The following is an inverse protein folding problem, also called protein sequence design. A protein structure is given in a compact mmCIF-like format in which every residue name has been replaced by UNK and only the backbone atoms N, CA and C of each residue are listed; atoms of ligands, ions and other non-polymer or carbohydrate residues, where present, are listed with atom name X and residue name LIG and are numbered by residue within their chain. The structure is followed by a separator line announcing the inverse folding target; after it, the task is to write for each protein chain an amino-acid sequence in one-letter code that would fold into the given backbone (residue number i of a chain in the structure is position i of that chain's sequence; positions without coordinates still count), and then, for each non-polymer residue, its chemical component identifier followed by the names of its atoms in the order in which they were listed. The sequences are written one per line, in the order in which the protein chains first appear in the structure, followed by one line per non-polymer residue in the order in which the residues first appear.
data_IF_911080098513
#
_entry.id   IF_911080098513
#
_cell.length_a   1.000
_cell.length_b   1.000
_cell.length_c   1.000
_cell.angle_alpha   90.00
_cell.angle_beta   90.00
_cell.angle_gamma   90.00
#
_symmetry.space_group_name_H-M   'P 1'
#
loop_
_entity.id
_entity.type
_entity.pdbx_description
1 polymer ?
#
# COMPACT_ATOMS: atom_id res chain seq x y z
N UNK A 1 -4.51 -28.49 28.93
CA UNK A 1 -5.17 -29.48 27.86
C UNK A 1 -6.77 -28.90 27.91
N UNK A 2 -7.72 -28.50 28.79
CA UNK A 2 -8.39 -28.82 28.35
C UNK A 2 -9.30 -27.40 28.76
N UNK A 3 -8.27 -26.18 29.08
CA UNK A 3 -8.60 -25.35 28.37
C UNK A 3 -8.61 -24.10 27.17
N UNK A 4 -7.74 -25.04 26.47
CA UNK A 4 -7.52 -24.68 24.91
C UNK A 4 -8.72 -24.89 23.69
N UNK A 5 -9.21 -26.13 24.39
CA UNK A 5 -10.60 -26.61 23.75
C UNK A 5 -11.94 -26.12 24.15
N UNK A 6 -11.90 -25.23 25.58
CA UNK A 6 -12.92 -24.27 25.69
C UNK A 6 -12.64 -22.83 25.28
N UNK A 7 -11.58 -22.43 24.73
CA UNK A 7 -10.98 -21.02 24.03
C UNK A 7 -11.96 -21.38 22.40
N UNK A 8 -11.11 -22.53 22.02
CA UNK A 8 -11.84 -22.82 20.72
C UNK A 8 -13.71 -23.22 20.51
N UNK A 9 -13.85 -23.62 21.64
CA UNK A 9 -15.57 -23.29 21.41
C UNK A 9 -15.99 -21.94 21.23
N UNK A 10 -15.57 -21.11 22.23
CA UNK A 10 -15.74 -19.52 22.18
C UNK A 10 -15.38 -18.88 21.26
N UNK A 11 -14.50 -18.88 20.44
CA UNK A 11 -14.29 -19.01 18.49
C UNK A 11 -15.29 -19.37 17.36
N UNK A 12 -15.61 -20.60 17.69
CA UNK A 12 -16.62 -21.34 16.59
C UNK A 12 -17.87 -20.73 17.38
N UNK A 13 -17.97 -20.42 17.94
CA UNK A 13 -19.74 -19.87 18.64
C UNK A 13 -19.88 -18.41 18.64
N UNK A 14 -18.61 -17.54 18.21
CA UNK A 14 -18.74 -16.62 17.53
C UNK A 14 -18.96 -16.04 15.99
N UNK A 15 -18.69 -17.47 15.35
CA UNK A 15 -19.08 -17.81 13.73
C UNK A 15 -20.02 -17.48 13.17
N UNK A 16 -20.89 -18.21 14.46
CA UNK A 16 -22.47 -18.65 13.61
C UNK A 16 -23.18 -17.46 13.05
N UNK A 17 -23.50 -16.96 11.67
CA UNK A 17 -23.95 -15.98 10.39
C UNK A 17 -25.17 -15.34 10.73
N UNK A 18 -24.79 -14.18 11.31
CA UNK A 18 -25.80 -13.18 11.31
C UNK A 18 -25.21 -11.81 11.19
N UNK A 19 -24.85 -11.26 9.41
CA UNK A 19 -25.41 -10.59 8.71
C UNK A 19 -24.48 -10.77 7.76
N UNK A 20 -25.41 -11.58 7.33
CA UNK A 20 -25.46 -11.87 5.64
C UNK A 20 -26.26 -10.26 4.51
N UNK A 21 -25.20 -9.35 4.91
CA UNK A 21 -25.79 -8.35 3.82
C UNK A 21 -24.25 -7.14 3.53
N UNK A 22 -23.46 -7.55 3.20
CA UNK A 22 -22.46 -6.91 3.15
C UNK A 22 -20.97 -7.02 3.02
N UNK A 23 -21.02 -8.55 1.86
CA UNK A 23 -19.72 -9.07 1.58
C UNK A 23 -19.54 -9.56 0.47
N UNK A 24 -21.54 -9.37 -1.12
CA UNK A 24 -20.96 -9.97 -1.88
C UNK A 24 -20.95 -8.63 -2.81
N UNK A 25 -19.86 -7.77 -2.78
CA UNK A 25 -19.84 -7.14 -3.52
C UNK A 25 -18.19 -6.57 -4.08
N UNK A 26 -17.52 -7.68 -3.92
CA UNK A 26 -16.32 -7.25 -4.90
C UNK A 26 -16.06 -8.07 -5.96
N UNK A 27 -17.04 -8.30 -7.17
CA UNK A 27 -17.30 -8.38 -8.57
C UNK A 27 -16.72 -7.70 -9.30
N UNK A 28 -16.41 -6.88 -9.31
CA UNK A 28 -15.98 -5.61 -10.38
C UNK A 28 -14.53 -5.34 -10.37
N UNK A 29 -13.95 -4.24 -11.32
CA UNK A 29 -12.31 -3.58 -11.04
C UNK A 29 -13.39 -2.09 -10.29
N UNK A 30 -12.14 -1.92 -8.79
CA UNK A 30 -12.72 -0.71 -8.14
C UNK A 30 -12.76 0.32 -9.05
N UNK A 31 -14.52 0.30 -8.91
CA UNK A 31 -15.35 2.04 -9.52
C UNK A 31 -15.32 2.85 -8.50
N UNK A 32 -14.03 3.16 -8.36
CA UNK A 32 -14.24 4.56 -7.62
C UNK A 32 -13.58 5.06 -8.96
N UNK A 33 -14.46 6.15 -9.04
CA UNK A 33 -14.32 6.72 -10.13
C UNK A 33 -12.46 7.67 -9.75
N UNK A 34 -11.60 7.53 -10.69
CA UNK A 34 -10.72 8.23 -10.86
C UNK A 34 -11.33 9.26 -10.63
N UNK A 35 -11.77 10.18 -9.63
CA UNK A 35 -11.88 11.93 -9.45
C UNK A 35 -10.60 12.44 -10.11
N UNK A 36 -10.70 12.79 -11.63
CA UNK A 36 -10.63 13.45 -12.75
C UNK A 36 -11.29 14.66 -12.54
N UNK A 37 -10.99 15.52 -11.03
CA UNK A 37 -11.80 16.52 -10.74
C UNK A 37 -10.61 17.98 -10.21
N UNK A 38 -10.18 18.43 -11.21
CA UNK A 38 -9.51 19.94 -10.30
C UNK A 38 -7.88 19.72 -10.58
N UNK A 39 -7.30 18.64 -11.06
CA UNK A 39 -6.07 18.15 -11.43
C UNK A 39 -5.27 18.08 -12.61
N UNK A 40 -6.37 18.78 -13.99
CA UNK A 40 -6.45 18.94 -15.38
C UNK A 40 -4.96 19.46 -15.76
N UNK A 41 -4.05 20.43 -15.19
CA UNK A 41 -2.70 20.93 -15.15
C UNK A 41 -1.89 20.70 -14.60
N UNK A 42 -1.85 19.13 -13.97
CA UNK A 42 -0.92 18.54 -13.80
C UNK A 42 0.11 18.19 -14.51
N UNK A 43 1.32 18.35 -15.27
CA UNK A 43 1.96 17.54 -15.93
C UNK A 43 2.74 16.27 -15.41
N UNK A 44 2.27 15.46 -15.59
CA UNK A 44 2.62 13.81 -14.68
C UNK A 44 3.60 13.25 -15.17
N UNK A 45 4.14 13.51 -16.29
CA UNK A 45 5.07 12.62 -17.28
C UNK A 45 6.21 13.66 -16.50
N UNK A 46 6.39 14.62 -15.89
CA UNK A 46 7.87 15.75 -15.42
C UNK A 46 7.90 15.02 -13.62
N UNK A 47 6.45 14.58 -13.06
CA UNK A 47 6.47 14.05 -11.70
C UNK A 47 6.88 13.10 -11.05
N UNK A 48 8.70 13.10 -10.63
CA UNK A 48 9.30 12.24 -10.39
C UNK A 48 8.56 11.34 -9.13
N UNK A 49 7.86 12.03 -8.24
CA UNK A 49 7.46 11.80 -7.19
C UNK A 49 6.23 10.59 -7.27
N UNK A 50 4.91 11.18 -8.12
CA UNK A 50 4.54 10.45 -8.77
C UNK A 50 5.20 9.21 -9.32
N UNK A 51 5.67 9.14 -10.57
CA UNK A 51 6.49 7.95 -10.67
C UNK A 51 7.24 7.17 -10.10
N UNK A 52 8.20 7.65 -9.20
CA UNK A 52 8.53 6.89 -7.63
C UNK A 52 6.79 6.29 -6.88
N UNK A 53 6.29 6.73 -7.01
CA UNK A 53 5.09 6.36 -6.36
C UNK A 53 4.68 4.89 -6.85
N UNK A 54 4.14 5.28 -8.18
CA UNK A 54 3.81 3.73 -9.18
C UNK A 54 4.91 2.95 -9.47
N UNK A 55 6.23 3.29 -8.99
CA UNK A 55 7.64 2.50 -9.03
C UNK A 55 7.20 1.18 -7.70
N UNK A 56 7.31 2.10 -6.75
CA UNK A 56 6.93 1.66 -5.72
C UNK A 56 5.69 0.34 -5.46
N UNK A 57 4.43 1.27 -5.65
CA UNK A 57 3.02 0.24 -6.10
C UNK A 57 3.54 -0.96 -6.76
N UNK A 58 3.87 -1.09 -7.92
CA UNK A 58 4.76 -2.31 -8.56
C UNK A 58 5.52 -3.21 -7.32
N UNK A 59 6.24 -2.82 -7.14
CA UNK A 59 7.27 -3.89 -6.18
C UNK A 59 6.81 -4.16 -5.02
N UNK A 60 5.68 -3.47 -4.46
CA UNK A 60 5.03 -4.30 -3.26
C UNK A 60 4.00 -5.39 -4.24
N UNK A 61 3.12 -4.92 -5.26
CA UNK A 61 2.26 -6.04 -5.49
C UNK A 61 2.95 -7.11 -6.41
N UNK A 62 4.39 -7.44 -6.74
CA UNK A 62 5.36 -8.02 -6.94
C UNK A 62 5.70 -8.61 -6.15
N UNK A 63 6.15 -8.08 -4.99
CA UNK A 63 6.30 -8.77 -3.55
C UNK A 63 4.99 -9.68 -3.03
N UNK A 64 3.93 -8.81 -3.12
CA UNK A 64 2.75 -9.66 -2.55
C UNK A 64 2.97 -11.46 -3.81
N UNK A 65 2.60 -11.08 -4.34
CA UNK A 65 2.49 -11.70 -5.84
C UNK A 65 3.41 -13.44 -5.46
N UNK A 66 5.04 -12.95 -5.31
CA UNK A 66 6.02 -14.01 -5.38
C UNK A 66 6.52 -14.11 -4.46
N UNK A 67 5.74 -13.47 -3.12
CA UNK A 67 6.51 -13.57 -1.94
C UNK A 67 6.23 -15.19 -1.34
N UNK A 68 5.03 -15.99 -1.32
CA UNK A 68 4.57 -17.37 -1.12
C UNK A 68 4.62 -17.94 -2.37
N UNK A 69 5.49 -17.95 -3.36
CA UNK A 69 6.31 -18.77 -4.34
C UNK A 69 7.47 -18.84 -4.82
N UNK A 70 8.23 -18.25 -3.80
CA UNK A 70 9.71 -18.07 -3.93
C UNK A 70 10.67 -18.95 -2.52
N UNK A 71 11.67 -19.51 -2.86
CA UNK A 71 12.32 -20.23 -1.88
C UNK A 71 12.62 -19.08 -0.89
N UNK A 72 13.21 -19.48 0.35
CA UNK A 72 13.57 -18.58 1.90
C UNK A 72 14.88 -17.50 0.87
N UNK A 73 15.43 -17.61 0.50
CA UNK A 73 16.44 -17.08 -0.43
C UNK A 73 15.97 -16.07 -1.70
N UNK A 74 14.92 -16.31 -2.03
CA UNK A 74 14.54 -15.12 -2.56
C UNK A 74 13.50 -14.13 -2.09
N UNK A 75 13.35 -14.34 -1.02
CA UNK A 75 12.52 -13.28 0.14
C UNK A 75 13.24 -11.85 0.37
N UNK A 76 14.84 -12.40 0.38
CA UNK A 76 15.71 -11.35 0.66
C UNK A 76 15.48 -10.35 -0.49
N UNK A 77 15.62 -10.93 -2.00
CA UNK A 77 15.77 -10.08 -2.87
C UNK A 77 14.42 -9.28 -3.35
N UNK A 78 13.14 -9.52 -2.90
CA UNK A 78 12.09 -9.11 -2.81
C UNK A 78 11.76 -8.04 -2.27
N UNK A 79 12.26 -8.24 -0.96
CA UNK A 79 12.24 -7.08 0.09
C UNK A 79 12.77 -6.11 -0.04
N UNK A 80 14.43 -6.50 -0.62
CA UNK A 80 15.10 -5.50 -0.71
C UNK A 80 14.79 -4.50 -2.07
N UNK A 81 14.25 -5.20 -2.87
CA UNK A 81 13.78 -4.13 -4.29
C UNK A 81 12.64 -3.21 -3.84
N UNK A 82 11.76 -3.07 -3.01
CA UNK A 82 10.78 -2.82 -2.36
C UNK A 82 11.70 -1.39 -1.64
N UNK A 83 12.32 -1.63 -0.45
CA UNK A 83 13.21 -0.95 0.30
C UNK A 83 14.19 -0.40 -0.34
N UNK A 84 14.56 -0.12 -1.66
CA UNK A 84 15.13 0.71 -2.49
C UNK A 84 14.34 1.01 -3.08
N UNK A 85 13.15 1.22 -3.77
CA UNK A 85 12.27 1.89 -4.03
C UNK A 85 11.94 3.15 -3.33
N UNK A 86 11.68 2.20 -2.14
CA UNK A 86 10.76 3.37 -0.87
C UNK A 86 11.79 4.78 -0.57
N UNK A 87 13.48 4.25 -0.52
CA UNK A 87 14.35 4.80 -0.51
C UNK A 87 14.25 5.90 -1.83
N UNK A 88 14.27 5.64 -2.92
CA UNK A 88 14.47 6.36 -3.75
C UNK A 88 13.44 7.50 -4.01
N UNK A 89 11.96 7.21 -4.02
CA UNK A 89 10.77 7.21 -2.75
C UNK A 89 11.34 9.21 -2.53
N UNK A 90 11.56 8.57 -0.87
CA UNK A 90 11.94 9.23 0.23
C UNK A 90 13.28 10.27 -0.32
N UNK A 91 14.54 10.10 -0.87
CA UNK A 91 14.81 10.90 -1.77
C UNK A 91 14.46 12.13 -2.66
N UNK A 92 13.44 11.61 -3.55
CA UNK A 92 13.03 12.39 -4.41
C UNK A 92 11.58 13.72 -3.67
N UNK A 93 11.39 12.97 -2.80
CA UNK A 93 10.63 13.86 -1.42
C UNK A 93 10.96 15.00 -1.20
N UNK A 94 12.15 14.85 -0.92
CA UNK A 94 13.71 15.43 0.19
C UNK A 94 14.04 15.95 -0.69
N UNK A 95 14.43 16.03 -2.21
CA UNK A 95 14.93 17.28 -3.23
C UNK A 95 13.94 18.36 -3.44
N UNK A 96 12.67 17.67 -3.52
CA UNK A 96 11.43 18.48 -3.95
C UNK A 96 11.06 19.07 -2.61
N UNK A 97 11.23 19.09 -1.49
CA UNK A 97 10.99 19.74 -0.06
C UNK A 97 11.33 21.44 -0.38
N UNK A 98 12.34 21.72 -0.85
CA UNK A 98 13.09 23.15 -0.59
C UNK A 98 12.24 23.74 -1.26
N UNK A 99 11.81 23.15 -2.89
CA UNK A 99 10.49 23.72 -4.04
C UNK A 99 9.38 24.47 -3.63
N UNK A 100 8.78 23.83 -2.33
CA UNK A 100 7.30 23.76 -2.02
C UNK A 100 7.30 25.06 -0.80
N UNK A 101 5.93 25.79 -0.63
CA UNK A 101 5.82 26.99 -0.02
C UNK A 101 5.85 26.24 1.16
N UNK A 102 6.03 26.79 2.11
CA UNK A 102 5.98 26.84 3.53
C UNK A 102 4.44 26.21 3.95
N UNK A 103 3.94 26.54 3.54
CA UNK A 103 2.30 26.30 4.07
C UNK A 103 2.42 24.80 3.23
N UNK A 104 2.98 23.93 2.64
CA UNK A 104 2.35 22.55 2.07
C UNK A 104 3.82 21.91 2.85
N UNK A 105 5.13 22.74 2.97
CA UNK A 105 6.64 21.80 3.43
C UNK A 105 6.45 21.35 5.12
N UNK A 106 5.10 21.73 5.67
CA UNK A 106 5.09 20.85 7.06
C UNK A 106 3.84 20.14 6.90
N UNK A 107 3.60 19.73 6.04
CA UNK A 107 2.79 18.49 5.72
C UNK A 107 3.27 17.66 5.69
N UNK A 108 4.19 17.67 4.42
CA UNK A 108 5.51 16.50 3.61
C UNK A 108 6.44 16.28 5.04
N UNK A 109 7.09 17.06 5.39
CA UNK A 109 8.10 16.85 6.21
C UNK A 109 7.94 16.08 7.07
N UNK A 110 6.73 15.58 8.27
CA UNK A 110 5.96 14.93 9.23
C UNK A 110 6.43 13.83 9.29
N UNK A 111 7.41 12.50 7.92
CA UNK A 111 7.47 11.49 7.51
C UNK A 111 9.23 10.71 7.61
N UNK A 112 10.17 12.23 8.03
CA UNK A 112 11.01 11.74 7.93
C UNK A 112 11.56 11.93 9.53
#
# INVERSE_FOLDING_TARGET
MLEDSQWLRQEEKSLTPEKEAGYTEFTGPPQKPITTGGTANLDWTNDLVYLNVMELVRAVLDLKNKLCQLPPEGYMVVVKNVGLTLRKLNGSVDDLLPSLPSSSSTEVGVLS
#
